data_IF_553215378337
#
_entry.id   IF_553215378337
#
_cell.length_a   1.000
_cell.length_b   1.000
_cell.length_c   1.000
_cell.angle_alpha   90.00
_cell.angle_beta   90.00
_cell.angle_gamma   90.00
#
_symmetry.space_group_name_H-M   'P 1'
#
loop_
_entity.id
_entity.type
_entity.pdbx_description
1 polymer ?
#
# COMPACT_ATOMS: atom_id res chain seq x y z
N UNK A 1 -5.50 5.75 -0.79
CA UNK A 1 -5.89 4.55 -2.46
C UNK A 1 -7.57 4.76 -2.97
N UNK A 2 -8.42 5.09 -2.02
CA UNK A 2 -9.88 4.67 -2.80
C UNK A 2 -9.92 5.67 -3.85
N UNK A 3 -9.97 7.03 -3.91
CA UNK A 3 -10.11 7.60 -4.97
C UNK A 3 -9.69 7.35 -6.13
N UNK A 4 -7.89 6.96 -6.36
CA UNK A 4 -7.80 6.09 -7.13
C UNK A 4 -8.07 5.05 -8.05
N UNK A 5 -8.59 4.15 -7.31
CA UNK A 5 -9.20 3.49 -7.61
C UNK A 5 -10.62 3.33 -8.17
N UNK A 6 -11.71 4.60 -7.93
CA UNK A 6 -12.80 5.05 -8.14
C UNK A 6 -12.53 5.81 -9.34
N UNK A 7 -11.56 6.42 -9.76
CA UNK A 7 -11.27 7.15 -10.77
C UNK A 7 -10.79 6.10 -11.86
N UNK A 8 -10.07 4.93 -11.61
CA UNK A 8 -9.46 3.95 -12.57
C UNK A 8 -11.16 3.40 -12.86
N UNK A 9 -11.37 2.69 -12.18
CA UNK A 9 -13.11 1.90 -12.30
C UNK A 9 -14.27 2.78 -13.17
N UNK A 10 -14.43 4.51 -13.10
CA UNK A 10 -14.89 5.03 -13.91
C UNK A 10 -14.47 5.31 -15.10
N UNK A 11 -13.16 5.53 -15.29
CA UNK A 11 -12.32 5.18 -16.49
C UNK A 11 -12.99 4.07 -17.30
N UNK A 12 -12.58 2.71 -16.58
CA UNK A 12 -13.15 1.44 -17.50
C UNK A 12 -14.50 0.97 -17.36
N UNK A 13 -15.21 1.41 -16.92
CA UNK A 13 -16.59 1.55 -17.30
C UNK A 13 -17.13 2.43 -18.13
N UNK A 14 -16.67 2.98 -18.58
CA UNK A 14 -16.45 3.64 -19.82
C UNK A 14 -15.98 2.93 -20.98
N UNK A 15 -15.17 1.80 -21.06
CA UNK A 15 -14.40 0.73 -21.32
C UNK A 15 -15.03 -0.45 -21.98
N UNK A 16 -15.21 -1.13 -22.72
CA UNK A 16 -16.13 -2.36 -23.40
C UNK A 16 -15.50 -3.37 -23.34
N UNK A 17 -14.80 -3.18 -21.81
CA UNK A 17 -13.90 -4.79 -21.78
C UNK A 17 -14.44 -5.24 -20.37
N UNK A 18 -15.27 -6.05 -20.50
CA UNK A 18 -16.42 -6.97 -19.41
C UNK A 18 -15.34 -7.72 -19.02
N UNK A 19 -14.67 -8.72 -19.23
CA UNK A 19 -14.00 -9.70 -18.54
C UNK A 19 -12.19 -9.01 -18.43
N UNK A 20 -11.75 -8.04 -18.51
CA UNK A 20 -10.44 -8.30 -18.83
C UNK A 20 -10.25 -7.02 -18.07
N UNK A 21 -11.10 -5.92 -17.66
CA UNK A 21 -11.68 -4.81 -17.45
C UNK A 21 -10.64 -4.46 -15.58
N UNK A 22 -10.73 -5.73 -14.57
CA UNK A 22 -9.67 -5.68 -13.40
C UNK A 22 -8.24 -5.95 -14.19
N UNK A 23 -8.13 -6.62 -14.64
CA UNK A 23 -6.27 -7.10 -15.69
C UNK A 23 -5.67 -5.56 -15.97
N UNK A 24 -6.38 -4.33 -16.85
CA UNK A 24 -5.99 -3.65 -17.05
C UNK A 24 -6.31 -2.64 -15.46
N UNK A 25 -7.16 -2.60 -14.85
CA UNK A 25 -7.27 -1.67 -13.73
C UNK A 25 -5.96 -2.17 -12.61
N UNK A 26 -5.69 -3.23 -12.65
CA UNK A 26 -4.71 -3.77 -12.06
C UNK A 26 -3.32 -2.94 -12.22
N UNK A 27 -2.65 -3.49 -13.60
CA UNK A 27 -1.70 -3.31 -14.41
C UNK A 27 -1.29 -1.74 -14.15
N UNK A 28 -2.73 -1.28 -14.59
CA UNK A 28 -2.60 0.32 -14.29
C UNK A 28 -1.91 0.93 -12.98
N UNK A 29 -2.43 0.00 -11.73
CA UNK A 29 -2.40 0.12 -10.28
C UNK A 29 -0.95 0.05 -9.95
N UNK A 30 -0.10 -1.16 -10.67
CA UNK A 30 1.03 -1.58 -10.84
C UNK A 30 2.07 -0.32 -10.73
N UNK A 31 1.87 -0.10 -11.92
CA UNK A 31 2.45 1.26 -12.58
C UNK A 31 2.49 2.49 -11.54
N UNK A 32 1.31 2.84 -11.43
CA UNK A 32 0.59 4.02 -10.69
C UNK A 32 0.68 4.10 -9.52
N UNK A 33 1.61 3.31 -8.66
CA UNK A 33 1.78 3.40 -7.48
C UNK A 33 3.58 4.35 -7.01
N UNK A 34 3.30 5.48 -6.20
CA UNK A 34 4.65 5.80 -6.63
C UNK A 34 5.54 5.19 -5.26
N UNK A 35 5.30 4.57 -4.41
CA UNK A 35 6.33 3.08 -3.34
C UNK A 35 6.80 2.31 -4.31
N UNK A 36 8.44 2.43 -4.50
CA UNK A 36 9.16 1.27 -5.20
C UNK A 36 8.55 0.14 -4.06
N UNK A 37 8.53 -0.28 -3.07
CA UNK A 37 8.58 -0.99 -2.24
C UNK A 37 7.55 -1.96 -2.53
N UNK A 38 6.57 -1.46 -2.50
CA UNK A 38 4.83 -1.57 -2.65
C UNK A 38 4.87 -2.45 -4.17
N UNK A 39 5.55 -1.76 -4.94
CA UNK A 39 5.44 -1.91 -6.65
C UNK A 39 6.14 -3.47 -6.26
N UNK A 40 7.42 -3.62 -5.74
CA UNK A 40 8.32 -4.43 -6.00
C UNK A 40 7.46 -5.73 -5.04
N UNK A 41 6.78 -5.68 -3.87
CA UNK A 41 5.93 -6.55 -2.98
C UNK A 41 4.73 -7.31 -4.36
N UNK A 42 3.94 -6.29 -4.96
CA UNK A 42 2.84 -6.80 -6.24
C UNK A 42 3.27 -7.20 -7.16
N UNK A 43 4.45 -7.29 -7.77
CA UNK A 43 5.23 -7.60 -8.77
C UNK A 43 5.68 -9.40 -8.71
N UNK A 44 5.92 -9.15 -7.04
CA UNK A 44 6.15 -10.55 -6.31
C UNK A 44 5.37 -11.40 -6.54
N UNK A 45 4.02 -11.43 -6.60
CA UNK A 45 2.75 -11.88 -6.28
C UNK A 45 2.57 -13.20 -7.70
N UNK A 46 2.58 -13.94 -7.56
CA UNK A 46 2.44 -14.99 -8.75
C UNK A 46 0.81 -14.76 -9.46
N UNK A 47 -0.05 -14.75 -8.74
CA UNK A 47 -1.42 -14.75 -9.22
C UNK A 47 -2.18 -13.16 -8.39
N UNK A 48 -1.60 -12.04 -8.88
CA UNK A 48 -1.83 -11.09 -8.70
C UNK A 48 -3.30 -10.60 -9.38
N UNK A 49 -4.24 -10.37 -8.40
CA UNK A 49 -5.65 -10.09 -8.52
C UNK A 49 -5.86 -8.79 -8.26
N UNK A 50 -7.46 -8.11 -8.76
CA UNK A 50 -7.09 -6.78 -8.25
C UNK A 50 -7.37 -6.84 -6.93
N UNK A 51 -8.50 -7.59 -6.44
CA UNK A 51 -8.14 -7.69 -4.59
C UNK A 51 -7.53 -7.99 -4.16
N UNK A 52 -6.60 -8.79 -4.46
CA UNK A 52 -4.91 -8.74 -3.21
C UNK A 52 -4.63 -7.99 -3.49
N UNK A 53 -4.37 -7.08 -4.83
CA UNK A 53 -3.48 -6.17 -4.92
C UNK A 53 -3.72 -4.53 -4.00
N UNK A 54 -5.10 -4.65 -3.98
CA UNK A 54 -5.88 -3.96 -2.87
C UNK A 54 -5.11 -3.82 -1.50
N UNK A 55 -5.30 -4.68 -0.95
CA UNK A 55 -5.39 -5.38 0.25
C UNK A 55 -3.73 -5.08 0.26
N UNK A 56 -2.49 -5.35 -0.54
CA UNK A 56 -1.62 -5.08 -0.25
C UNK A 56 -1.22 -4.05 0.05
N UNK A 57 -1.38 -2.90 -0.92
CA UNK A 57 -1.60 -1.75 -1.32
C UNK A 57 -1.62 -1.39 0.35
N UNK A 58 -2.92 -1.02 0.71
CA UNK A 58 -3.58 -1.07 2.04
C UNK A 58 -3.27 -1.54 3.24
N UNK A 59 -2.52 -2.58 3.02
CA UNK A 59 -1.61 -2.85 4.15
C UNK A 59 -0.33 -2.33 4.36
N UNK A 60 0.06 -2.01 3.43
CA UNK A 60 1.74 -1.39 3.26
C UNK A 60 1.49 0.30 3.81
N UNK A 61 0.31 0.64 3.24
CA UNK A 61 -0.20 2.72 3.61
C UNK A 61 -0.28 2.42 5.76
N UNK A 62 -1.13 1.36 5.71
CA UNK A 62 -1.70 1.35 7.15
C UNK A 62 -0.42 0.99 7.94
N UNK A 63 0.31 -0.09 7.72
CA UNK A 63 2.07 -0.69 7.77
C UNK A 63 2.80 0.89 7.99
N UNK A 64 3.09 1.47 6.81
CA UNK A 64 3.42 2.85 7.38
C UNK A 64 3.13 4.01 7.93
N UNK A 65 1.73 3.87 8.39
CA UNK A 65 1.38 4.78 9.44
C UNK A 65 1.66 4.39 10.40
N UNK A 66 1.45 2.96 11.02
CA UNK A 66 1.56 2.66 12.40
C UNK A 66 3.15 3.12 12.44
N UNK A 67 4.39 2.51 11.51
CA UNK A 67 5.36 2.62 11.49
C UNK A 67 6.04 3.90 11.99
N UNK A 68 5.35 5.00 11.72
CA UNK A 68 5.58 6.63 11.72
C UNK A 68 5.09 6.80 13.45
N UNK A 69 3.99 6.52 13.93
CA UNK A 69 3.60 6.25 14.87
C UNK A 69 4.31 5.75 16.02
N UNK A 70 4.94 4.54 16.03
CA UNK A 70 5.84 3.90 16.42
C UNK A 70 7.19 5.02 16.75
N UNK A 71 7.87 5.30 15.36
CA UNK A 71 8.67 6.09 15.67
C UNK A 71 8.78 7.47 16.18
N UNK A 72 7.46 7.87 16.30
CA UNK A 72 7.48 9.06 16.97
C UNK A 72 7.08 9.43 18.26
N UNK A 73 6.64 7.97 18.73
CA UNK A 73 7.02 7.37 19.87
C UNK A 73 7.93 6.78 20.88
N UNK A 74 8.85 6.24 19.78
CA UNK A 74 10.64 6.03 20.40
C UNK A 74 10.83 7.20 20.57
N UNK A 75 10.87 8.30 20.44
CA UNK A 75 11.29 9.87 20.51
C UNK A 75 10.91 10.53 21.57
N UNK A 76 10.04 10.34 21.99
CA UNK A 76 9.58 10.67 23.08
C UNK A 76 9.50 9.75 24.84
N UNK A 77 9.38 8.55 24.29
CA UNK A 77 9.76 7.15 25.95
C UNK A 77 10.96 7.27 26.68
N UNK A 78 12.01 7.53 25.25
CA UNK A 78 14.04 7.20 26.00
C UNK A 78 13.63 8.15 27.55
N UNK A 79 13.18 8.05 28.09
CA UNK A 79 13.55 8.89 29.48
C UNK A 79 14.68 8.18 30.44
N UNK A 80 15.71 8.35 30.19
CA UNK A 80 17.22 8.14 30.64
C UNK A 80 17.05 6.93 31.71
N UNK A 81 17.27 5.54 31.65
CA UNK A 81 17.42 4.64 32.88
C UNK A 81 19.19 5.31 33.33
N UNK A 82 18.92 6.03 34.12
CA UNK A 82 20.04 5.89 35.37
C UNK A 82 20.16 4.60 36.05
N UNK A 83 21.10 3.72 35.43
CA UNK A 83 21.80 2.65 36.20
C UNK A 83 22.87 3.51 36.97
N UNK A 84 22.55 3.45 38.17
CA UNK A 84 24.14 4.14 39.39
C UNK A 84 23.94 2.98 40.14
N UNK A 85 24.92 1.70 39.77
CA UNK A 85 25.83 0.82 40.56
C UNK A 85 26.52 1.40 41.29
N UNK A 86 26.82 0.81 42.44
CA UNK A 86 27.47 0.86 43.93
C UNK A 86 28.67 0.51 43.80
#
# INVERSE_FOLDING_TARGET
MDQYLNRLRKLASTCAYDSVCDERIRNRLVIGIKSHEVRKRLLREKALTLSTALDIIRAAETASDQLKKIDGEIETSVHAVKCRGK
#
